data_IF_549695965685
#
_entry.id   IF_549695965685
#
_cell.length_a   1.000
_cell.length_b   1.000
_cell.length_c   1.000
_cell.angle_alpha   90.00
_cell.angle_beta   90.00
_cell.angle_gamma   90.00
#
_symmetry.space_group_name_H-M   'P 1'
#
loop_
_entity.id
_entity.type
_entity.pdbx_description
1 polymer ?
#
# COMPACT_ATOMS: atom_id res chain seq x y z
N UNK A 1 -4.07 6.21 -12.00
CA UNK A 1 -3.28 7.15 -12.40
C UNK A 1 -1.77 6.11 -12.60
N UNK A 2 -1.81 5.10 -12.59
CA UNK A 2 -0.54 4.46 -12.48
C UNK A 2 0.30 3.78 -13.88
N UNK A 3 -0.44 3.90 -15.08
CA UNK A 3 -0.29 3.86 -16.30
C UNK A 3 0.77 4.98 -17.10
N UNK A 4 0.35 6.24 -16.57
CA UNK A 4 0.81 7.39 -16.99
C UNK A 4 2.85 7.81 -16.21
N UNK A 5 2.09 7.43 -15.07
CA UNK A 5 3.88 7.20 -14.29
C UNK A 5 4.57 6.13 -14.43
N UNK A 6 3.89 4.94 -15.05
CA UNK A 6 5.21 3.63 -15.91
C UNK A 6 5.53 4.06 -16.94
N UNK A 7 4.88 5.00 -17.65
CA UNK A 7 5.39 5.67 -19.02
C UNK A 7 6.28 6.42 -18.90
N UNK A 8 6.00 7.75 -18.24
CA UNK A 8 7.17 9.25 -17.84
C UNK A 8 8.81 8.54 -17.04
N UNK A 9 8.54 7.47 -16.59
CA UNK A 9 9.82 6.98 -15.73
C UNK A 9 9.85 7.64 -14.73
N UNK A 10 11.30 7.50 -13.84
CA UNK A 10 11.49 8.77 -12.34
C UNK A 10 12.07 9.65 -13.15
N UNK A 11 12.72 9.72 -14.39
CA UNK A 11 13.35 11.01 -15.42
C UNK A 11 12.47 12.09 -15.39
N UNK A 12 11.71 11.46 -15.90
CA UNK A 12 9.77 12.28 -16.85
C UNK A 12 9.60 12.86 -14.85
N UNK A 13 9.38 11.99 -13.77
CA UNK A 13 9.14 12.47 -12.97
C UNK A 13 9.81 13.88 -11.99
N UNK A 14 11.13 13.42 -12.53
CA UNK A 14 12.44 14.63 -11.74
C UNK A 14 12.16 15.61 -12.85
N UNK A 15 11.74 15.69 -13.87
CA UNK A 15 12.02 16.90 -14.61
C UNK A 15 10.55 17.64 -14.77
N UNK A 16 9.31 16.58 -14.16
CA UNK A 16 8.30 17.44 -14.02
C UNK A 16 8.07 18.17 -12.72
N UNK A 17 9.15 17.40 -11.94
CA UNK A 17 9.47 18.96 -10.78
C UNK A 17 10.17 19.75 -10.55
N UNK A 18 11.17 19.61 -11.31
CA UNK A 18 12.41 20.50 -11.81
C UNK A 18 11.07 21.96 -12.19
N UNK A 19 10.57 21.75 -13.20
CA UNK A 19 10.22 22.52 -13.89
C UNK A 19 8.87 23.06 -13.14
N UNK A 20 7.77 22.45 -12.30
CA UNK A 20 7.42 22.68 -11.07
C UNK A 20 7.53 23.78 -10.03
N UNK A 21 8.57 23.82 -9.73
CA UNK A 21 9.74 24.59 -9.16
C UNK A 21 9.95 26.04 -9.45
N UNK A 22 10.04 25.52 -10.96
CA UNK A 22 10.97 26.66 -11.58
C UNK A 22 10.17 27.85 -12.12
N UNK A 23 8.74 26.88 -12.37
CA UNK A 23 7.72 28.03 -12.70
C UNK A 23 6.97 29.15 -11.36
N UNK A 24 7.20 28.05 -10.04
CA UNK A 24 6.87 28.82 -9.08
C UNK A 24 7.71 29.85 -8.58
N UNK A 25 8.82 29.79 -8.93
CA UNK A 25 9.78 31.09 -8.18
C UNK A 25 9.49 31.66 -9.46
N UNK A 26 9.55 31.51 -10.51
CA UNK A 26 9.08 32.64 -11.56
C UNK A 26 7.52 33.63 -11.56
N UNK A 27 6.53 32.60 -10.77
CA UNK A 27 5.62 33.39 -10.68
C UNK A 27 5.52 33.93 -9.18
N UNK A 28 6.45 34.20 -8.26
CA UNK A 28 6.72 34.53 -6.98
C UNK A 28 6.03 33.55 -5.97
N UNK A 29 5.26 32.51 -6.44
CA UNK A 29 4.15 31.71 -5.79
C UNK A 29 5.04 31.11 -4.38
N UNK A 30 6.54 30.72 -5.27
CA UNK A 30 7.82 30.01 -3.62
C UNK A 30 8.52 31.14 -3.13
N UNK A 31 8.70 31.47 -2.58
CA UNK A 31 9.86 31.98 -1.85
C UNK A 31 11.31 31.64 -1.79
N UNK A 32 12.32 31.76 -2.68
CA UNK A 32 13.61 30.90 -2.71
C UNK A 32 14.19 30.29 -0.94
N UNK A 33 14.26 31.20 -0.28
CA UNK A 33 14.35 30.95 1.47
C UNK A 33 13.68 29.63 2.18
N UNK A 34 12.33 29.18 0.97
CA UNK A 34 11.23 27.97 1.21
C UNK A 34 12.15 26.75 0.41
N UNK A 35 12.92 26.92 0.24
CA UNK A 35 13.49 25.76 -0.58
C UNK A 35 15.01 25.31 0.05
N UNK A 36 15.40 25.96 1.00
CA UNK A 36 16.32 25.62 2.27
C UNK A 36 16.13 24.08 3.21
N UNK A 37 15.21 23.52 2.77
CA UNK A 37 14.63 22.59 3.69
C UNK A 37 13.68 21.67 2.73
N UNK A 38 14.03 20.41 3.19
CA UNK A 38 12.96 19.49 2.19
C UNK A 38 12.10 18.89 3.71
N UNK A 39 10.94 19.06 3.45
CA UNK A 39 10.28 18.74 4.20
C UNK A 39 9.26 17.36 3.86
N UNK A 40 9.70 16.10 3.66
CA UNK A 40 9.86 14.63 3.40
C UNK A 40 8.50 14.25 4.18
N UNK A 41 7.03 14.25 3.65
CA UNK A 41 5.91 13.77 5.02
C UNK A 41 5.84 12.60 4.38
N UNK A 42 6.64 11.35 5.40
CA UNK A 42 6.27 10.03 5.10
C UNK A 42 5.06 9.74 5.75
N UNK A 43 3.73 9.57 5.43
CA UNK A 43 2.43 9.34 5.31
C UNK A 43 3.21 7.61 5.16
N UNK A 44 2.78 7.10 6.30
CA UNK A 44 3.22 5.33 6.58
C UNK A 44 1.70 5.31 6.72
N UNK A 45 1.02 4.94 5.19
CA UNK A 45 -0.32 4.46 5.76
C UNK A 45 -0.47 3.51 6.73
N UNK A 46 -1.69 3.61 7.30
CA UNK A 46 -1.83 2.32 8.44
C UNK A 46 -1.32 0.67 7.59
N UNK A 47 -0.92 0.31 7.90
CA UNK A 47 -0.61 -0.76 6.97
C UNK A 47 -1.82 -1.63 7.82
N UNK A 48 -2.46 -2.26 6.79
CA UNK A 48 -3.64 -2.87 6.84
C UNK A 48 -2.93 -4.28 7.72
N UNK A 49 -2.44 -4.35 8.72
CA UNK A 49 -2.01 -5.32 9.75
C UNK A 49 -3.19 -5.42 10.66
N UNK A 50 -4.42 -6.38 10.37
CA UNK A 50 -5.30 -7.19 11.08
C UNK A 50 -4.19 -7.73 12.11
N UNK A 51 -4.26 -7.66 13.42
CA UNK A 51 -3.61 -8.25 14.54
C UNK A 51 -4.38 -9.37 14.21
N UNK A 52 -3.23 -10.64 14.39
CA UNK A 52 -4.50 -12.00 14.38
C UNK A 52 -4.95 -11.97 15.72
N UNK A 53 -5.90 -12.14 15.70
CA UNK A 53 -6.98 -12.68 17.05
C UNK A 53 -6.67 -14.02 17.10
N UNK A 54 -7.36 -14.86 17.91
CA UNK A 54 -7.22 -16.12 18.15
C UNK A 54 -8.53 -16.50 17.36
N UNK A 55 -9.69 -15.79 16.86
CA UNK A 55 -10.94 -16.07 16.41
C UNK A 55 -10.40 -16.33 14.75
N UNK A 56 -9.73 -15.05 14.11
CA UNK A 56 -8.98 -15.62 13.22
C UNK A 56 -7.71 -16.78 13.05
N UNK A 57 -7.24 -16.78 13.70
CA UNK A 57 -6.30 -17.90 14.06
C UNK A 57 -7.72 -19.03 13.96
N UNK A 58 -8.05 -19.50 15.00
CA UNK A 58 -8.63 -20.89 15.00
C UNK A 58 -10.26 -20.93 13.74
N UNK A 59 -10.67 -19.87 12.95
CA UNK A 59 -11.15 -19.70 12.14
C UNK A 59 -10.32 -20.94 10.90
N UNK A 60 -8.98 -20.04 10.60
CA UNK A 60 -7.83 -20.10 9.33
C UNK A 60 -7.71 -22.03 10.24
N UNK A 61 -7.32 -22.36 11.33
CA UNK A 61 -7.03 -23.50 11.95
C UNK A 61 -8.41 -24.90 11.32
N UNK A 62 -9.40 -24.18 11.51
CA UNK A 62 -10.75 -25.08 11.03
C UNK A 62 -10.88 -25.57 10.21
N UNK A 63 -10.69 -24.03 8.71
CA UNK A 63 -10.55 -24.15 7.15
C UNK A 63 -9.62 -25.82 6.85
N UNK A 64 -8.11 -25.53 7.42
CA UNK A 64 -7.63 -26.39 7.26
C UNK A 64 -7.89 -27.55 7.63
N UNK A 65 -8.51 -27.97 8.71
CA UNK A 65 -9.12 -29.08 9.20
C UNK A 65 -9.96 -29.90 8.18
N UNK A 66 -10.96 -28.55 8.00
CA UNK A 66 -11.99 -29.16 7.27
C UNK A 66 -11.11 -29.65 5.83
N UNK A 67 -10.27 -29.19 5.05
CA UNK A 67 -9.44 -29.49 3.76
C UNK A 67 -9.15 -30.78 3.59
N UNK A 68 -8.59 -31.12 5.31
CA UNK A 68 -7.52 -32.22 5.80
C UNK A 68 -9.13 -33.81 5.18
N UNK A 69 -9.93 -33.49 6.69
CA UNK A 69 -10.59 -34.06 6.82
C UNK A 69 -11.72 -34.73 5.13
N UNK A 70 -11.76 -33.89 4.23
CA UNK A 70 -11.78 -33.94 2.93
C UNK A 70 -10.72 -35.13 1.92
N UNK A 71 -9.79 -34.63 2.42
CA UNK A 71 -8.75 -35.18 1.74
C UNK A 71 -8.62 -36.98 2.54
N UNK A 72 -8.68 -36.93 3.45
CA UNK A 72 -8.95 -38.29 4.11
C UNK A 72 -9.95 -38.93 3.57
N UNK A 73 -11.18 -38.66 3.40
CA UNK A 73 -12.28 -39.47 3.40
C UNK A 73 -13.38 -39.21 4.17
N UNK A 74 -12.90 -38.08 5.50
CA UNK A 74 -13.59 -38.20 6.64
C UNK A 74 -14.92 -37.64 6.45
N UNK A 75 -15.91 -38.06 6.40
CA UNK A 75 -17.73 -37.32 6.84
C UNK A 75 -17.23 -36.91 8.12
N UNK A 76 -17.86 -35.29 7.83
CA UNK A 76 -17.69 -34.67 8.70
C UNK A 76 -19.38 -34.69 9.07
N UNK A 77 -20.01 -34.12 10.69
CA UNK A 77 -21.70 -34.49 10.69
C UNK A 77 -22.12 -33.03 10.26
N UNK A 78 -21.53 -31.87 10.42
CA UNK A 78 -21.23 -30.58 10.17
C UNK A 78 -19.99 -29.79 9.53
N UNK A 79 -20.03 -29.03 8.52
CA UNK A 79 -18.98 -28.66 8.33
C UNK A 79 -19.44 -26.77 8.21
N UNK A 80 -18.42 -25.80 8.62
CA UNK A 80 -19.04 -24.69 8.06
C UNK A 80 -18.02 -24.23 6.93
N UNK A 81 -18.55 -24.37 5.66
CA UNK A 81 -17.72 -23.58 4.70
C UNK A 81 -17.66 -22.17 4.24
#
# INVERSE_FOLDING_TARGET
>A
MTRFRKRIGEDGVELMLSLTVDTGLKSNTIKPASLREVVVDSTVMEKNIAHPTDSKLLEKCRDKLVGFAKQAGIRLRQSYE
#
